data_IF_099926104686
#
_entry.id   IF_099926104686
#
_cell.length_a   1.000
_cell.length_b   1.000
_cell.length_c   1.000
_cell.angle_alpha   90.00
_cell.angle_beta   90.00
_cell.angle_gamma   90.00
#
_symmetry.space_group_name_H-M   'P 1'
#
loop_
_entity.id
_entity.type
_entity.pdbx_description
1 polymer ?
#
# COMPACT_ATOMS: atom_id res chain seq x y z
N UNK A 1 5.93 -10.37 -11.96
CA UNK A 1 5.56 -9.05 -10.84
C UNK A 1 5.39 -9.54 -9.65
N UNK A 2 6.08 -9.29 -8.64
CA UNK A 2 5.77 -9.58 -7.14
C UNK A 2 5.24 -8.38 -6.89
N UNK A 3 4.03 -9.16 -5.86
CA UNK A 3 2.97 -8.52 -5.73
C UNK A 3 2.67 -8.38 -3.68
N UNK A 4 3.41 -8.41 -3.65
CA UNK A 4 4.18 -8.91 -1.93
C UNK A 4 5.04 -8.44 -1.58
N UNK A 5 5.16 -7.39 -0.76
CA UNK A 5 6.37 -6.88 -0.12
C UNK A 5 6.31 -6.75 1.08
N UNK A 6 7.70 -7.11 2.05
CA UNK A 6 7.70 -7.21 3.77
C UNK A 6 8.59 -5.93 4.09
N UNK A 7 7.95 -4.59 4.89
CA UNK A 7 9.05 -3.77 4.90
C UNK A 7 9.06 -3.70 6.49
N UNK A 8 10.27 -3.69 7.23
CA UNK A 8 10.68 -4.03 8.21
C UNK A 8 11.31 -2.49 9.15
N UNK A 9 10.79 -2.19 10.27
CA UNK A 9 11.67 -1.65 10.93
C UNK A 9 13.11 -1.86 11.12
N UNK A 10 14.18 -1.60 11.15
CA UNK A 10 15.08 -1.76 11.39
C UNK A 10 15.47 -1.58 12.92
N UNK A 11 15.71 -2.74 13.16
CA UNK A 11 16.06 -3.44 15.09
C UNK A 11 14.64 -3.65 15.83
N UNK A 12 13.46 -3.48 14.88
CA UNK A 12 12.37 -4.19 15.73
C UNK A 12 11.75 -5.61 14.86
N UNK A 13 11.24 -6.46 15.87
CA UNK A 13 10.12 -7.73 15.31
C UNK A 13 9.09 -6.98 14.46
N UNK A 14 8.96 -6.04 14.38
CA UNK A 14 7.54 -6.24 13.73
C UNK A 14 7.48 -5.49 12.08
N UNK A 15 6.55 -6.05 11.38
CA UNK A 15 6.78 -5.85 9.54
C UNK A 15 5.58 -5.45 9.43
N UNK A 16 5.65 -4.83 8.18
CA UNK A 16 4.02 -4.39 7.76
C UNK A 16 4.66 -4.74 6.08
N UNK A 17 3.56 -5.71 6.05
CA UNK A 17 3.66 -6.11 4.20
C UNK A 17 2.30 -5.42 3.51
N UNK A 18 2.73 -4.70 1.70
CA UNK A 18 1.79 -4.41 1.15
C UNK A 18 1.91 -5.89 -0.06
N UNK A 19 0.50 -5.50 -0.54
CA UNK A 19 0.45 -7.38 -1.13
C UNK A 19 -0.73 -7.38 -2.09
N UNK A 20 -1.55 -8.19 -2.76
CA UNK A 20 -2.46 -7.68 -3.56
C UNK A 20 -3.45 -9.62 -2.77
N UNK A 21 -4.59 -9.11 -2.48
CA UNK A 21 -5.23 -10.37 -1.75
C UNK A 21 -7.03 -10.26 -2.22
N UNK A 22 -7.29 -11.15 -3.19
CA UNK A 22 -9.20 -10.85 -3.33
C UNK A 22 -9.22 -9.84 -4.30
N UNK A 23 -7.96 -9.66 -5.22
CA UNK A 23 -7.78 -8.70 -5.90
C UNK A 23 -8.39 -7.06 -5.57
N UNK A 24 -7.60 -6.98 -4.18
CA UNK A 24 -7.54 -5.58 -3.97
C UNK A 24 -6.43 -5.65 -2.87
N UNK A 25 -5.87 -3.74 -3.30
CA UNK A 25 -4.39 -3.64 -2.59
C UNK A 25 -4.23 -3.88 -1.16
N UNK A 26 -3.57 -4.46 -0.60
CA UNK A 26 -3.73 -4.65 0.96
C UNK A 26 -2.56 -4.54 1.77
N UNK A 27 -2.88 -3.63 3.23
CA UNK A 27 -1.26 -3.21 3.69
C UNK A 27 -1.78 -4.15 5.29
N UNK A 28 -1.03 -4.90 5.70
CA UNK A 28 -0.90 -6.26 7.18
C UNK A 28 0.28 -5.46 7.66
N UNK A 29 0.05 -5.02 8.86
CA UNK A 29 1.01 -5.00 10.21
C UNK A 29 1.08 -6.08 11.08
N UNK A 30 2.06 -6.85 10.85
CA UNK A 30 2.13 -8.03 11.86
C UNK A 30 3.01 -7.44 13.16
N UNK A 31 2.28 -7.38 14.32
CA UNK A 31 2.61 -6.69 15.87
C UNK A 31 2.38 -7.75 16.78
N UNK A 32 3.22 -7.71 18.04
CA UNK A 32 2.72 -8.72 19.13
C UNK A 32 1.38 -7.97 19.78
N UNK A 33 0.55 -7.83 19.32
CA UNK A 33 -0.98 -7.58 19.75
C UNK A 33 -1.88 -7.59 18.93
N UNK A 34 -1.69 -8.24 17.37
CA UNK A 34 -2.55 -8.97 16.54
C UNK A 34 -2.27 -8.34 15.25
N UNK A 35 -2.62 -8.94 14.13
CA UNK A 35 -2.92 -8.09 12.64
C UNK A 35 -3.73 -7.16 12.70
N UNK A 36 -3.19 -6.03 11.70
CA UNK A 36 -3.89 -4.97 11.54
C UNK A 36 -3.93 -5.45 9.90
N UNK A 37 -5.11 -5.48 9.20
CA UNK A 37 -5.20 -5.63 7.71
C UNK A 37 -6.33 -4.22 7.03
N UNK A 38 -5.57 -3.66 5.74
CA UNK A 38 -6.15 -2.46 5.42
C UNK A 38 -6.64 -2.69 4.07
N UNK A 39 -7.62 -2.79 3.81
CA UNK A 39 -7.90 -2.61 1.67
C UNK A 39 -7.87 -1.42 1.81
N UNK A 40 -7.61 -1.09 0.61
CA UNK A 40 -7.08 0.17 -0.12
C UNK A 40 -8.90 0.15 -0.96
N UNK A 41 -9.83 0.82 -0.94
CA UNK A 41 -10.84 0.91 -1.74
C UNK A 41 -10.83 0.91 -3.37
N UNK A 42 -11.25 0.56 -4.13
CA UNK A 42 -10.91 -0.05 -5.78
C UNK A 42 -11.37 1.72 -6.11
N UNK A 43 -12.22 2.30 -5.43
CA UNK A 43 -12.41 3.67 -6.13
C UNK A 43 -11.16 5.14 -6.26
N UNK A 44 -10.24 4.51 -4.91
CA UNK A 44 -9.04 5.31 -4.45
C UNK A 44 -7.77 4.95 -5.16
N UNK A 45 -7.60 3.94 -5.80
CA UNK A 45 -6.36 3.07 -6.48
C UNK A 45 -6.10 4.04 -7.88
N UNK A 46 -6.73 4.35 -8.60
CA UNK A 46 -6.31 5.58 -9.65
C UNK A 46 -5.20 6.85 -8.65
N UNK A 47 -6.35 7.24 -8.07
CA UNK A 47 -5.60 8.78 -7.12
C UNK A 47 -4.25 8.26 -6.33
N UNK A 48 -4.31 7.39 -5.60
CA UNK A 48 -3.31 6.27 -5.01
C UNK A 48 -1.80 6.17 -6.55
N UNK A 49 -2.28 5.40 -7.41
CA UNK A 49 -1.28 5.48 -8.37
C UNK A 49 -0.48 7.36 -8.40
N UNK A 50 -1.50 7.63 -9.15
CA UNK A 50 -1.51 9.40 -9.31
C UNK A 50 -0.38 10.24 -8.07
N UNK A 51 -0.79 9.56 -7.04
CA UNK A 51 -0.12 10.39 -5.88
C UNK A 51 1.46 9.64 -5.89
N UNK A 52 1.46 8.39 -5.63
CA UNK A 52 2.71 7.71 -5.90
C UNK A 52 3.72 7.30 -7.33
N UNK A 53 2.98 7.94 -7.75
CA UNK A 53 4.12 8.19 -9.46
C UNK A 53 5.32 9.78 -9.42
N UNK A 54 6.24 9.67 -10.10
CA UNK A 54 6.79 10.61 -9.29
C UNK A 54 6.75 11.70 -10.27
N UNK A 55 6.88 13.15 -9.85
CA UNK A 55 6.76 14.28 -10.52
C UNK A 55 7.07 14.68 -11.65
N UNK A 56 7.08 13.73 -12.63
CA UNK A 56 7.88 14.41 -13.94
C UNK A 56 6.07 14.97 -14.75
N UNK A 57 6.19 16.28 -14.62
CA UNK A 57 4.86 17.13 -15.31
C UNK A 57 4.69 16.83 -16.56
N UNK A 58 5.48 16.31 -17.77
CA UNK A 58 5.00 16.13 -19.08
C UNK A 58 4.55 14.49 -18.68
N UNK A 59 4.90 13.77 -18.05
CA UNK A 59 4.28 12.67 -17.81
C UNK A 59 2.95 12.36 -17.27
N UNK A 60 3.06 13.51 -16.49
CA UNK A 60 1.00 13.51 -16.30
C UNK A 60 0.16 13.84 -17.15
N UNK A 61 0.25 14.35 -18.30
CA UNK A 61 -0.35 15.03 -19.24
C UNK A 61 -0.84 13.90 -20.19
N UNK A 62 0.30 12.70 -20.53
CA UNK A 62 0.33 11.90 -21.44
C UNK A 62 -0.35 10.47 -20.74
N UNK A 63 0.21 10.59 -19.04
CA UNK A 63 -0.62 9.39 -17.90
C UNK A 63 -1.98 9.13 -18.13
N UNK A 64 -2.93 10.39 -18.29
CA UNK A 64 -3.93 10.16 -17.85
C UNK A 64 -5.07 9.56 -18.81
N UNK A 65 -4.55 9.33 -20.57
CA UNK A 65 -4.43 8.48 -21.47
C UNK A 65 -4.10 6.82 -21.22
N UNK A 66 -2.73 6.72 -20.70
CA UNK A 66 -2.32 5.86 -20.68
C UNK A 66 -2.97 5.18 -19.11
N UNK A 67 -3.08 5.62 -18.42
CA UNK A 67 -3.81 4.98 -17.31
C UNK A 67 -4.57 4.37 -17.71
N UNK A 68 -6.11 4.88 -18.17
CA UNK A 68 -7.53 3.83 -18.64
C UNK A 68 -7.12 2.79 -19.47
N UNK A 69 -6.21 1.98 -20.06
CA UNK A 69 -5.52 1.45 -20.45
C UNK A 69 -4.68 0.04 -19.55
N UNK A 70 -4.30 0.42 -18.75
CA UNK A 70 -3.64 -0.39 -18.04
C UNK A 70 -4.60 -1.58 -17.17
N UNK A 71 -3.97 -2.58 -17.82
CA UNK A 71 -4.70 -3.79 -17.15
C UNK A 71 -5.26 -3.38 -15.51
N UNK A 72 -5.82 -3.90 -14.85
CA UNK A 72 -6.33 -3.86 -13.27
C UNK A 72 -5.49 -4.86 -12.87
N UNK A 73 -4.90 -5.85 -13.17
CA UNK A 73 -3.98 -6.81 -12.81
C UNK A 73 -2.31 -5.57 -12.44
N UNK A 74 -1.96 -5.07 -13.46
CA UNK A 74 -0.97 -4.21 -13.77
C UNK A 74 -0.91 -3.49 -13.14
N UNK A 75 -1.77 -2.80 -13.25
CA UNK A 75 -2.37 -1.58 -11.93
C UNK A 75 -1.64 -1.54 -10.45
N UNK A 76 -2.54 -2.63 -9.83
CA UNK A 76 -2.24 -3.24 -8.63
C UNK A 76 -1.30 -4.07 -7.93
N UNK A 77 -0.24 -4.46 -9.02
CA UNK A 77 1.02 -4.62 -8.83
C UNK A 77 1.87 -3.56 -8.73
N UNK A 78 2.03 -2.50 -9.57
CA UNK A 78 2.39 -1.07 -9.76
C UNK A 78 2.18 -0.65 -8.20
N UNK A 79 1.01 -0.21 -7.85
CA UNK A 79 0.41 0.10 -6.73
C UNK A 79 1.44 -0.34 -5.59
N UNK A 80 0.85 -1.81 -5.45
CA UNK A 80 2.38 -2.33 -4.33
C UNK A 80 3.79 -2.20 -4.60
N UNK A 81 3.90 -2.25 -5.21
CA UNK A 81 5.69 -2.14 -5.84
C UNK A 81 5.91 -0.60 -5.13
N UNK A 82 4.97 0.16 -5.62
CA UNK A 82 5.12 1.87 -5.21
C UNK A 82 5.08 2.23 -3.59
N UNK A 83 4.39 1.83 -3.50
CA UNK A 83 4.17 1.86 -2.02
C UNK A 83 5.26 0.97 -1.11
N UNK A 84 5.45 -0.01 -1.39
CA UNK A 84 6.60 -0.46 -1.16
C UNK A 84 7.98 0.09 -1.30
N UNK A 85 8.57 0.64 -2.47
CA UNK A 85 9.81 1.51 -3.28
C UNK A 85 9.37 3.07 -2.06
N UNK A 86 8.43 3.24 -1.52
CA UNK A 86 7.64 4.76 -0.76
C UNK A 86 8.61 4.47 0.21
N UNK A 87 8.41 3.33 1.23
CA UNK A 87 8.57 3.01 2.36
C UNK A 87 9.38 2.13 2.86
N UNK A 88 10.26 1.78 1.96
CA UNK A 88 11.24 0.61 2.16
C UNK A 88 12.29 1.05 2.84
N UNK A 89 12.73 2.50 3.26
CA UNK A 89 13.45 3.24 3.44
C UNK A 89 13.38 4.18 4.69
N UNK A 90 13.47 3.27 5.88
CA UNK A 90 13.40 4.46 7.22
C UNK A 90 14.08 3.42 8.35
N UNK A 91 14.39 4.41 9.43
CA UNK A 91 14.73 3.63 11.02
C UNK A 91 13.47 4.12 11.29
N UNK A 92 12.28 4.36 10.72
CA UNK A 92 10.91 4.74 11.01
C UNK A 92 9.63 3.48 11.13
N UNK A 93 8.95 3.26 11.40
CA UNK A 93 7.66 2.04 11.97
C UNK A 93 6.90 2.68 10.75
N UNK A 94 7.13 2.07 9.60
CA UNK A 94 6.17 1.63 7.73
C UNK A 94 4.43 1.62 8.22
N UNK A 95 4.32 1.68 8.95
CA UNK A 95 2.57 0.98 9.19
C UNK A 95 2.25 2.41 9.89
N UNK A 96 2.71 3.39 10.65
CA UNK A 96 2.48 4.39 11.01
C UNK A 96 2.61 5.46 9.78
N UNK A 97 3.61 5.63 9.40
CA UNK A 97 4.10 6.50 8.20
C UNK A 97 3.09 6.09 7.10
N UNK A 98 2.93 5.26 6.25
CA UNK A 98 1.41 4.50 5.27
C UNK A 98 0.39 5.00 6.02
N UNK A 99 -0.22 5.08 7.30
CA UNK A 99 -1.35 5.34 7.60
C UNK A 99 -1.53 6.87 7.20
N UNK A 100 0.19 7.59 8.04
CA UNK A 100 -0.20 8.91 8.00
C UNK A 100 -0.29 9.59 6.35
N UNK A 101 0.18 8.77 5.79
CA UNK A 101 -0.04 9.06 4.57
C UNK A 101 -1.22 8.89 3.38
N UNK A 102 -2.05 7.85 3.72
CA UNK A 102 -3.45 7.65 3.13
C UNK A 102 -4.18 8.61 3.67
N UNK A 103 -4.20 9.55 5.16
CA UNK A 103 -5.06 10.02 5.44
C UNK A 103 -4.72 11.45 4.77
N UNK A 104 -3.75 11.67 4.86
CA UNK A 104 -2.61 12.96 4.38
C UNK A 104 -3.58 13.88 3.02
N UNK A 105 -3.79 11.99 2.21
CA UNK A 105 -4.27 12.33 0.58
C UNK A 105 -5.56 12.00 0.40
N UNK A 106 -6.24 11.31 1.94
CA UNK A 106 -7.68 11.31 2.06
C UNK A 106 -7.73 9.98 0.70
N UNK A 107 -7.25 8.89 0.62
CA UNK A 107 -7.10 7.38 0.18
C UNK A 107 -7.74 6.86 1.28
N UNK A 108 -9.55 6.47 0.71
CA UNK A 108 -10.52 5.30 0.97
C UNK A 108 -9.95 4.25 1.22
N UNK A 109 -9.96 3.71 2.62
CA UNK A 109 -9.17 1.95 3.11
C UNK A 109 -10.53 1.85 4.28
N UNK A 110 -10.54 0.43 3.98
CA UNK A 110 -11.17 -0.45 5.31
C UNK A 110 -10.29 -0.82 6.08
N UNK A 111 -10.71 -1.10 7.26
CA UNK A 111 -9.72 -1.90 8.44
C UNK A 111 -10.47 -2.86 9.19
N UNK A 112 -9.44 -4.13 8.60
CA UNK A 112 -9.92 -4.97 10.00
C UNK A 112 -8.67 -5.58 10.76
N UNK A 113 -9.43 -6.02 11.51
CA UNK A 113 -8.45 -6.32 13.04
C UNK A 113 -8.29 -7.53 13.54
N UNK A 114 -7.38 -8.65 13.65
CA UNK A 114 -7.63 -9.77 14.31
C UNK A 114 -6.31 -9.87 15.35
N UNK A 115 -7.26 -9.95 16.83
CA UNK A 115 -6.26 -9.92 17.98
C UNK A 115 -6.21 -11.36 17.97
N UNK A 116 -4.36 -11.28 18.16
CA UNK A 116 -3.65 -12.34 18.05
C UNK A 116 -4.11 -14.05 18.99
N UNK A 117 -5.25 -13.70 19.96
CA UNK A 117 -6.15 -14.25 21.06
C UNK A 117 -7.94 -15.41 19.75
N UNK A 118 -7.40 -14.20 18.53
CA UNK A 118 -8.48 -14.89 17.73
C UNK A 118 -7.75 -15.84 16.25
N UNK A 119 -6.38 -16.72 16.59
CA UNK A 119 -5.41 -17.18 15.44
C UNK A 119 -5.61 -18.71 16.41
N UNK A 120 -6.12 -19.17 17.55
CA UNK A 120 -6.09 -20.07 18.39
C UNK A 120 -7.82 -20.66 18.42
#
# INVERSE_FOLDING_TARGET
>A
MENHYVLYQKGLTNSTEVFIYNGKVCIRNNSSGGEHLLYISVSSEDSLLTILEPKNFLKRIFLKKYQNNIPEKERKGKIVKLLAQKFSYGDTDPDKDIRSFLKKYKIKSEGQYWPDSDRF
#
